data_IF_462050453392
#
_entry.id   IF_462050453392
#
_cell.length_a   1.000
_cell.length_b   1.000
_cell.length_c   1.000
_cell.angle_alpha   90.00
_cell.angle_beta   90.00
_cell.angle_gamma   90.00
#
_symmetry.space_group_name_H-M   'P 1'
#
loop_
_entity.id
_entity.type
_entity.pdbx_description
1 polymer ?
#
# COMPACT_ATOMS: atom_id res chain seq x y z
N UNK A 1 -78.34 25.31 -36.13
CA UNK A 1 -77.40 24.60 -35.40
C UNK A 1 -76.42 24.64 -36.85
N UNK A 2 -75.34 25.79 -36.38
CA UNK A 2 -74.12 26.11 -37.23
C UNK A 2 -73.04 25.37 -36.92
N UNK A 3 -72.16 24.65 -37.53
CA UNK A 3 -71.14 23.75 -37.40
C UNK A 3 -70.09 25.09 -37.82
N UNK A 4 -69.26 24.99 -37.12
CA UNK A 4 -68.08 25.70 -36.95
C UNK A 4 -66.78 25.03 -37.45
N UNK A 5 -66.32 25.07 -38.96
CA UNK A 5 -64.95 24.10 -39.15
C UNK A 5 -63.98 24.66 -38.56
N UNK A 6 -63.39 23.36 -38.32
CA UNK A 6 -61.81 23.58 -37.52
C UNK A 6 -61.10 24.16 -38.38
N UNK A 7 -60.23 24.81 -38.50
CA UNK A 7 -58.91 25.22 -39.34
C UNK A 7 -58.06 24.76 -39.63
N UNK A 8 -57.28 24.30 -40.08
CA UNK A 8 -55.90 23.61 -40.29
C UNK A 8 -55.01 23.97 -39.29
N UNK A 9 -54.56 25.42 -39.04
CA UNK A 9 -53.91 26.29 -38.16
C UNK A 9 -53.97 26.16 -36.75
N UNK A 10 -55.10 25.13 -36.43
CA UNK A 10 -55.63 24.78 -35.08
C UNK A 10 -55.02 23.49 -34.92
N UNK A 11 -55.00 22.56 -36.13
CA UNK A 11 -54.29 21.06 -35.36
C UNK A 11 -52.58 21.56 -35.44
N UNK A 12 -51.80 22.35 -36.28
CA UNK A 12 -50.56 22.73 -36.13
C UNK A 12 -49.83 23.20 -34.82
N UNK A 13 -50.23 23.86 -34.29
CA UNK A 13 -50.10 24.44 -32.56
C UNK A 13 -50.41 22.92 -31.70
N UNK A 14 -51.28 22.37 -31.71
CA UNK A 14 -51.43 21.09 -30.81
C UNK A 14 -50.40 19.96 -30.88
N UNK A 15 -49.44 20.03 -32.14
CA UNK A 15 -48.29 19.25 -32.21
C UNK A 15 -47.22 19.40 -31.93
N UNK A 16 -47.02 20.84 -32.04
CA UNK A 16 -45.70 21.72 -30.95
C UNK A 16 -45.47 21.56 -29.40
N UNK A 17 -46.34 21.37 -29.19
CA UNK A 17 -46.60 21.61 -27.33
C UNK A 17 -46.12 20.31 -26.69
N UNK A 18 -46.13 19.31 -27.45
CA UNK A 18 -45.55 18.01 -27.18
C UNK A 18 -44.01 16.93 -27.47
N UNK A 19 -43.26 18.03 -28.55
CA UNK A 19 -42.22 17.39 -28.95
C UNK A 19 -41.49 18.29 -27.90
N UNK A 20 -41.77 19.45 -26.97
CA UNK A 20 -40.79 19.78 -26.46
C UNK A 20 -40.17 18.92 -24.84
N UNK A 21 -40.89 17.84 -24.56
CA UNK A 21 -40.69 17.86 -23.47
C UNK A 21 -39.61 16.42 -23.48
N UNK A 22 -39.24 15.53 -24.40
CA UNK A 22 -38.51 14.71 -24.69
C UNK A 22 -36.90 14.76 -25.11
N UNK A 23 -36.62 16.10 -25.17
CA UNK A 23 -34.85 16.30 -25.29
C UNK A 23 -34.52 17.15 -24.03
N UNK A 24 -34.43 16.37 -22.98
CA UNK A 24 -33.79 16.64 -22.08
C UNK A 24 -32.68 15.89 -22.15
N UNK A 25 -31.01 16.33 -22.55
CA UNK A 25 -29.57 15.93 -23.05
C UNK A 25 -29.93 14.94 -22.00
N UNK A 26 -29.89 13.62 -21.56
CA UNK A 26 -29.39 12.81 -20.91
C UNK A 26 -27.65 13.29 -20.77
N UNK A 27 -27.32 14.23 -19.89
CA UNK A 27 -26.14 14.34 -19.90
C UNK A 27 -25.46 12.92 -19.52
N UNK A 28 -24.78 12.37 -20.52
CA UNK A 28 -23.85 11.12 -20.50
C UNK A 28 -22.95 11.22 -19.24
N UNK A 29 -23.01 10.83 -18.66
CA UNK A 29 -22.29 11.00 -16.93
C UNK A 29 -20.93 10.31 -17.56
N UNK A 30 -19.91 11.46 -17.68
CA UNK A 30 -18.94 11.12 -18.32
C UNK A 30 -18.10 9.86 -17.16
N UNK A 31 -18.02 8.64 -17.99
CA UNK A 31 -17.50 7.41 -16.96
C UNK A 31 -15.80 7.76 -17.19
N UNK A 32 -15.15 7.11 -15.98
CA UNK A 32 -13.74 7.41 -15.75
C UNK A 32 -13.08 5.70 -15.62
N UNK A 33 -12.51 5.07 -15.79
CA UNK A 33 -11.74 4.33 -15.33
C UNK A 33 -10.20 4.94 -14.84
N UNK A 34 -9.99 4.41 -13.83
CA UNK A 34 -8.58 4.65 -12.52
C UNK A 34 -7.86 3.33 -13.04
N UNK A 35 -6.25 4.05 -13.15
CA UNK A 35 -5.11 2.95 -13.58
C UNK A 35 -4.34 2.62 -12.29
N UNK A 36 -4.61 1.06 -11.70
CA UNK A 36 -4.12 1.39 -10.48
C UNK A 36 -2.84 0.84 -10.05
N UNK A 37 -1.70 1.17 -9.87
CA UNK A 37 -0.56 0.50 -10.10
C UNK A 37 -0.05 0.18 -8.87
N UNK A 38 0.67 -1.51 -8.87
CA UNK A 38 1.16 -1.82 -7.85
C UNK A 38 2.49 -2.58 -8.34
N UNK A 39 3.42 -2.76 -7.10
CA UNK A 39 4.48 -4.11 -7.25
C UNK A 39 4.33 -5.43 -7.36
N UNK A 40 3.12 -5.51 -6.06
CA UNK A 40 3.02 -6.80 -5.72
C UNK A 40 2.18 -7.89 -6.85
N UNK A 41 2.14 -8.99 -6.87
CA UNK A 41 1.94 -10.23 -7.91
C UNK A 41 0.33 -9.81 -7.46
N UNK A 42 -0.41 -11.09 -8.90
CA UNK A 42 -2.05 -11.00 -8.46
C UNK A 42 -2.40 -11.70 -7.55
N UNK A 43 -1.86 -12.13 -7.33
CA UNK A 43 -2.20 -13.57 -6.01
C UNK A 43 -2.25 -12.88 -4.54
N UNK A 44 -1.05 -11.66 -4.25
CA UNK A 44 -1.02 -10.64 -2.76
C UNK A 44 -2.07 -10.19 -2.88
N UNK A 45 -2.85 -10.35 -1.43
CA UNK A 45 -3.93 -9.56 -0.79
C UNK A 45 -4.57 -8.10 -1.51
N UNK A 46 -3.26 -7.46 -1.52
CA UNK A 46 -3.57 -6.23 -2.23
C UNK A 46 -4.15 -6.06 -3.40
N UNK A 47 -3.41 -6.55 -4.16
CA UNK A 47 -4.35 -6.82 -5.75
C UNK A 47 -5.29 -7.40 -5.94
N UNK A 48 -5.58 -8.40 -5.10
CA UNK A 48 -6.79 -9.12 -4.82
C UNK A 48 -8.36 -7.99 -4.16
N UNK A 49 -8.02 -7.14 -3.24
CA UNK A 49 -8.89 -6.06 -2.55
C UNK A 49 -8.57 -4.99 -3.85
N UNK A 50 -7.56 -4.52 -4.91
CA UNK A 50 -7.74 -4.12 -5.80
C UNK A 50 -8.69 -3.80 -6.51
N UNK A 51 -8.71 -5.38 -7.12
CA UNK A 51 -9.25 -5.95 -8.27
C UNK A 51 -10.61 -5.68 -7.69
N UNK A 52 -11.21 -6.29 -6.28
CA UNK A 52 -12.43 -6.01 -5.94
C UNK A 52 -12.79 -4.87 -5.93
N UNK A 53 -11.91 -3.81 -5.44
CA UNK A 53 -12.11 -2.24 -5.00
C UNK A 53 -12.68 -1.36 -6.86
N UNK A 54 -12.44 -2.36 -7.91
CA UNK A 54 -13.45 -1.91 -9.14
C UNK A 54 -15.01 -1.96 -9.05
N UNK A 55 -15.55 -3.36 -8.76
CA UNK A 55 -16.87 -3.03 -8.20
C UNK A 55 -17.43 -2.83 -7.35
N UNK A 56 -16.57 -2.32 -5.99
CA UNK A 56 -17.14 -0.54 -5.33
C UNK A 56 -17.57 0.16 -6.11
N UNK A 57 -16.54 0.68 -6.43
CA UNK A 57 -16.66 1.88 -7.43
C UNK A 57 -17.68 2.18 -8.73
N UNK A 58 -17.75 0.88 -9.08
CA UNK A 58 -18.86 1.08 -10.15
C UNK A 58 -20.37 1.04 -9.20
N UNK A 59 -20.87 0.26 -8.47
CA UNK A 59 -21.92 -0.19 -7.30
C UNK A 59 -22.07 1.63 -6.80
N UNK A 60 -21.25 1.91 -6.20
CA UNK A 60 -21.34 3.18 -5.55
C UNK A 60 -21.66 4.24 -6.43
N UNK A 61 -21.17 4.18 -7.96
CA UNK A 61 -21.01 5.34 -8.72
C UNK A 61 -22.22 5.25 -9.78
N UNK A 62 -23.07 4.46 -9.81
CA UNK A 62 -24.02 3.98 -10.54
C UNK A 62 -23.42 3.74 -11.93
N UNK A 63 -22.24 3.15 -11.69
CA UNK A 63 -21.34 2.20 -13.02
C UNK A 63 -20.54 3.85 -13.56
N UNK A 64 -20.49 5.11 -12.86
CA UNK A 64 -19.45 6.29 -13.84
C UNK A 64 -18.45 6.33 -13.44
N UNK A 65 -17.89 5.43 -12.56
CA UNK A 65 -16.26 5.58 -11.85
C UNK A 65 -15.94 3.91 -11.92
N UNK A 66 -14.94 3.40 -12.49
CA UNK A 66 -14.29 1.89 -12.72
C UNK A 66 -12.76 2.31 -11.99
N UNK A 67 -12.25 1.08 -12.03
CA UNK A 67 -10.93 0.47 -12.31
C UNK A 67 -10.44 -0.41 -12.62
N UNK A 68 -8.97 -0.38 -12.86
CA UNK A 68 -7.89 -1.38 -13.95
C UNK A 68 -7.22 -1.78 -12.63
N UNK A 69 -6.65 -2.59 -12.50
CA UNK A 69 -5.45 -3.34 -11.76
C UNK A 69 -3.62 -3.44 -12.92
N UNK A 70 -2.64 -2.60 -12.52
CA UNK A 70 -1.60 -3.23 -13.48
C UNK A 70 -0.65 -3.78 -12.07
N UNK A 71 -0.50 -5.16 -12.29
CA UNK A 71 0.09 -5.77 -10.87
C UNK A 71 1.90 -5.73 -11.50
N UNK A 72 2.39 -6.28 -10.30
CA UNK A 72 3.97 -6.73 -10.97
C UNK A 72 4.75 -5.64 -11.41
N UNK A 73 4.81 -4.35 -11.48
CA UNK A 73 5.64 -3.24 -11.69
C UNK A 73 5.46 -3.07 -13.11
N UNK A 74 4.31 -3.51 -13.66
CA UNK A 74 3.95 -3.46 -15.29
C UNK A 74 4.15 -1.76 -15.61
N UNK A 75 3.80 -0.91 -14.36
CA UNK A 75 3.69 0.62 -14.56
C UNK A 75 5.15 1.33 -13.97
N UNK A 76 6.19 0.46 -13.95
CA UNK A 76 7.17 0.52 -13.05
C UNK A 76 7.48 0.19 -11.94
N UNK A 77 8.60 0.51 -11.02
CA UNK A 77 8.51 0.37 -9.57
C UNK A 77 7.95 1.67 -8.97
N UNK A 78 7.97 1.82 -7.23
CA UNK A 78 7.19 2.97 -6.55
C UNK A 78 7.70 4.14 -6.28
N UNK A 79 8.93 4.59 -7.08
CA UNK A 79 9.48 5.35 -6.99
C UNK A 79 9.08 6.18 -8.66
N UNK A 80 9.21 5.32 -9.65
CA UNK A 80 8.68 5.80 -11.06
C UNK A 80 6.64 5.89 -11.00
N UNK A 81 6.44 5.06 -10.62
CA UNK A 81 4.73 5.17 -9.83
C UNK A 81 4.88 6.92 -8.89
N UNK A 82 5.14 7.30 -8.06
CA UNK A 82 4.76 8.11 -7.54
C UNK A 82 5.37 9.52 -8.51
N UNK A 83 6.26 9.21 -9.47
CA UNK A 83 6.30 10.37 -10.54
C UNK A 83 5.42 10.38 -11.30
N UNK A 84 4.91 9.00 -11.98
CA UNK A 84 3.63 9.37 -12.79
C UNK A 84 2.37 10.12 -11.84
N UNK A 85 2.01 9.97 -10.72
CA UNK A 85 1.32 10.42 -9.80
C UNK A 85 0.91 11.98 -9.80
N UNK A 86 2.62 12.35 -9.51
CA UNK A 86 2.72 13.77 -9.71
C UNK A 86 2.52 14.53 -10.78
N UNK A 87 2.62 13.62 -12.49
CA UNK A 87 2.29 14.47 -13.46
C UNK A 87 1.12 14.47 -13.80
N UNK A 88 0.18 13.15 -13.20
CA UNK A 88 -0.93 12.97 -13.80
C UNK A 88 -1.23 11.87 -15.04
N UNK A 89 -0.23 10.96 -15.01
CA UNK A 89 0.23 9.81 -15.76
C UNK A 89 -0.45 8.24 -15.76
N UNK A 90 -0.34 8.46 -14.08
CA UNK A 90 -1.20 7.49 -13.38
C UNK A 90 -1.53 8.06 -12.30
N UNK A 91 -2.92 7.55 -12.29
CA UNK A 91 -4.40 7.84 -11.60
C UNK A 91 -4.22 7.49 -10.26
N UNK A 92 -4.11 6.33 -10.12
CA UNK A 92 -3.93 5.21 -8.59
C UNK A 92 -2.27 4.96 -8.21
N UNK A 93 -2.08 4.58 -7.14
CA UNK A 93 -1.25 3.72 -7.24
C UNK A 93 -0.87 3.28 -5.32
N UNK A 94 -1.17 1.93 -5.09
CA UNK A 94 -0.93 1.49 -3.71
C UNK A 94 0.46 1.75 -3.84
N UNK A 95 1.37 2.48 -2.80
CA UNK A 95 2.67 2.83 -2.28
C UNK A 95 3.06 2.50 -0.95
N UNK A 96 4.58 1.95 -0.81
CA UNK A 96 4.35 1.80 0.45
C UNK A 96 5.07 2.52 1.15
N UNK A 97 4.75 3.01 2.13
CA UNK A 97 4.95 3.70 3.69
C UNK A 97 6.58 3.73 3.23
N UNK A 98 7.48 3.10 2.83
CA UNK A 98 8.93 2.88 2.65
C UNK A 98 9.47 3.80 1.55
N UNK A 99 8.51 4.12 0.65
CA UNK A 99 9.13 4.38 -0.60
C UNK A 99 8.04 6.17 -0.45
N UNK A 100 7.10 6.80 0.65
CA UNK A 100 7.30 7.65 0.81
C UNK A 100 7.99 8.51 1.82
N UNK A 101 8.64 7.67 2.65
CA UNK A 101 9.69 8.01 3.75
C UNK A 101 11.12 8.66 2.92
N UNK A 102 11.48 8.31 1.70
CA UNK A 102 12.67 8.67 1.15
C UNK A 102 12.22 10.40 0.95
N UNK A 103 10.85 10.96 0.40
CA UNK A 103 10.14 12.27 0.34
C UNK A 103 10.15 12.63 1.41
N UNK A 104 9.41 12.07 2.52
CA UNK A 104 8.79 12.58 3.78
C UNK A 104 9.07 11.77 4.25
N UNK A 105 10.26 12.70 5.14
CA UNK A 105 10.93 12.30 6.31
C UNK A 105 10.19 11.59 7.71
N UNK A 106 8.72 12.37 7.80
CA UNK A 106 7.83 11.88 8.68
C UNK A 106 7.61 10.47 8.92
N UNK A 107 7.41 10.05 7.59
CA UNK A 107 7.15 8.79 7.15
C UNK A 107 8.24 8.02 7.76
N UNK A 108 9.08 8.22 8.20
CA UNK A 108 10.21 7.00 8.61
C UNK A 108 10.19 6.36 9.96
N UNK A 109 9.02 7.39 10.58
CA UNK A 109 8.96 6.89 12.10
C UNK A 109 7.88 5.65 11.93
N UNK A 110 7.08 4.88 11.17
CA UNK A 110 6.31 4.03 11.00
C UNK A 110 7.42 2.98 10.62
N UNK A 111 8.72 3.06 10.24
CA UNK A 111 9.64 2.28 10.08
C UNK A 111 10.44 1.74 11.27
N UNK A 112 10.12 2.43 12.45
CA UNK A 112 10.94 2.14 13.74
C UNK A 112 11.10 0.62 13.82
N UNK A 113 11.95 -0.01 14.01
CA UNK A 113 12.45 -1.46 14.52
C UNK A 113 11.81 -1.71 16.11
N UNK A 114 10.52 -2.48 16.04
CA UNK A 114 10.41 -2.98 16.86
C UNK A 114 8.81 -2.11 17.46
N UNK A 115 8.78 -1.57 16.81
CA UNK A 115 7.39 -0.48 17.00
C UNK A 115 6.42 -0.96 17.70
N UNK A 116 5.84 -2.08 17.16
CA UNK A 116 4.92 -2.79 17.25
C UNK A 116 5.23 -3.95 17.67
N UNK A 117 4.19 -5.75 17.68
CA UNK A 117 4.88 -6.56 18.19
C UNK A 117 4.30 -7.95 16.94
N UNK A 118 3.34 -6.93 16.76
CA UNK A 118 2.27 -7.78 15.50
C UNK A 118 1.59 -7.47 14.85
N UNK A 119 1.04 -7.73 14.16
CA UNK A 119 -0.11 -7.00 12.66
C UNK A 119 -1.50 -6.51 12.94
N UNK A 120 -1.65 -7.32 14.63
CA UNK A 120 -3.13 -6.40 15.27
C UNK A 120 -2.83 -5.46 15.53
N UNK A 121 -1.55 -4.90 16.35
CA UNK A 121 -1.14 -3.95 17.11
C UNK A 121 -0.52 -2.52 16.24
N UNK A 122 -0.13 -3.40 14.62
CA UNK A 122 0.42 -2.54 13.34
C UNK A 122 -1.19 -2.07 12.78
N UNK A 123 -2.22 -2.87 12.74
CA UNK A 123 -3.51 -1.80 12.51
C UNK A 123 -4.07 -1.35 13.72
N UNK A 124 -3.87 -1.43 15.01
CA UNK A 124 -4.60 -0.38 15.79
C UNK A 124 -3.82 0.70 15.39
N UNK A 125 -2.32 0.58 15.19
CA UNK A 125 -1.36 1.99 14.92
C UNK A 125 -1.73 2.78 14.02
N UNK A 126 -1.88 2.22 12.94
CA UNK A 126 -2.44 3.25 11.82
C UNK A 126 -3.69 3.85 11.98
N UNK A 127 -4.01 3.35 12.88
CA UNK A 127 -5.79 3.94 12.98
C UNK A 127 -5.38 5.51 13.75
N UNK A 128 -4.29 5.75 14.79
CA UNK A 128 -4.05 6.50 15.36
C UNK A 128 -4.03 7.70 14.93
N UNK A 129 -5.05 9.29 15.52
CA UNK A 129 -4.78 10.22 14.90
C UNK A 129 -3.46 11.02 14.24
N UNK A 130 -2.33 10.24 15.09
CA UNK A 130 -0.84 11.01 14.96
C UNK A 130 -0.69 9.84 13.64
N UNK A 131 -0.96 8.83 13.07
CA UNK A 131 -0.65 8.63 11.69
C UNK A 131 -1.05 9.21 10.72
N UNK A 132 -2.99 9.17 11.07
CA UNK A 132 -3.68 9.65 9.94
C UNK A 132 -3.35 10.82 9.28
N UNK A 133 -2.95 11.91 10.04
CA UNK A 133 -2.19 12.92 9.90
C UNK A 133 -1.25 12.93 8.80
N UNK A 134 -0.50 11.77 8.57
CA UNK A 134 0.95 11.81 7.75
C UNK A 134 -0.01 12.15 6.41
N UNK A 135 -0.89 11.53 6.24
CA UNK A 135 -1.70 11.89 4.69
C UNK A 135 -1.84 13.59 4.17
N UNK A 136 -2.11 14.26 5.52
CA UNK A 136 -2.51 15.50 4.58
C UNK A 136 -1.61 16.40 4.23
N UNK A 137 -0.40 16.74 4.49
CA UNK A 137 0.74 16.72 3.46
C UNK A 137 0.78 16.52 2.48
N UNK A 138 0.47 15.18 2.12
CA UNK A 138 1.13 14.14 0.95
C UNK A 138 1.19 15.30 -0.31
N UNK A 139 -0.49 15.84 -0.63
CA UNK A 139 -0.57 16.68 -1.96
C UNK A 139 0.45 17.48 -2.48
N UNK A 140 1.09 18.60 -1.23
CA UNK A 140 1.99 19.23 -1.57
C UNK A 140 3.39 19.03 -1.75
N UNK A 141 3.78 17.33 -0.95
CA UNK A 141 4.95 17.19 -0.85
C UNK A 141 4.94 15.79 -1.98
N UNK A 142 4.14 15.02 -2.17
CA UNK A 142 4.76 13.96 -3.53
C UNK A 142 3.47 14.30 -4.72
N UNK A 143 2.82 15.38 -4.97
CA UNK A 143 1.32 15.66 -5.44
C UNK A 143 0.62 14.71 -5.83
N UNK A 144 0.35 13.53 -4.76
CA UNK A 144 -0.87 12.69 -4.81
C UNK A 144 -1.64 12.71 -2.90
N UNK A 145 -2.81 12.55 -3.19
CA UNK A 145 -3.65 12.87 -2.48
C UNK A 145 -3.61 11.05 -1.55
N UNK A 146 -3.55 10.60 -0.27
CA UNK A 146 -3.63 9.69 0.68
C UNK A 146 -4.83 9.33 0.70
N UNK A 147 -5.26 8.38 0.39
CA UNK A 147 -6.93 8.10 0.73
C UNK A 147 -6.71 7.22 2.11
N UNK A 148 -6.06 6.14 2.18
CA UNK A 148 -6.09 5.69 3.73
C UNK A 148 -4.78 5.06 3.65
N UNK A 149 -4.20 3.96 4.73
CA UNK A 149 -3.56 3.18 5.58
C UNK A 149 -4.01 1.42 4.82
N UNK A 150 -3.15 0.91 4.08
CA UNK A 150 -3.44 -0.62 4.12
C UNK A 150 -1.79 -0.75 4.55
N UNK A 151 -1.59 -2.42 5.24
CA UNK A 151 -0.08 -3.29 5.17
C UNK A 151 -0.64 -3.95 4.27
N UNK A 152 1.35 -4.69 4.62
CA UNK A 152 1.54 -6.55 4.62
C UNK A 152 1.73 -6.85 6.01
N UNK A 153 2.17 -8.06 6.11
CA UNK A 153 2.65 -8.46 7.72
C UNK A 153 3.69 -7.84 8.21
N UNK A 154 3.81 -8.46 9.23
CA UNK A 154 5.35 -7.87 10.08
C UNK A 154 6.60 -8.64 9.16
N UNK A 155 7.52 -7.61 9.21
CA UNK A 155 8.73 -8.21 8.50
C UNK A 155 9.45 -9.10 9.38
N UNK A 156 10.11 -10.13 8.27
CA UNK A 156 10.83 -11.56 8.91
C UNK A 156 12.19 -11.57 8.42
N UNK A 157 13.53 -11.70 8.71
CA UNK A 157 14.40 -11.86 8.20
C UNK A 157 14.85 -13.89 7.73
N UNK A 158 14.83 -13.80 6.29
CA UNK A 158 15.21 -15.00 5.92
C UNK A 158 16.64 -14.84 5.47
N UNK A 159 17.19 -16.02 5.73
CA UNK A 159 18.88 -16.13 5.36
C UNK A 159 18.90 -17.76 4.14
N UNK A 160 19.99 -17.15 3.09
CA UNK A 160 20.33 -18.18 2.47
C UNK A 160 21.05 -19.76 3.21
N UNK A 161 22.09 -19.19 4.12
CA UNK A 161 22.62 -19.83 5.13
C UNK A 161 21.86 -20.02 6.45
N UNK A 162 22.57 -21.18 7.33
CA UNK A 162 22.03 -21.45 8.08
C UNK A 162 22.52 -19.95 9.46
N UNK A 163 21.59 -19.39 10.43
CA UNK A 163 21.76 -18.07 10.81
C UNK A 163 21.10 -18.69 12.18
N UNK A 164 21.68 -18.11 13.28
CA UNK A 164 21.62 -18.54 14.93
C UNK A 164 22.08 -17.29 15.51
N UNK A 165 22.64 -16.49 15.14
CA UNK A 165 23.59 -15.12 15.78
C UNK A 165 23.48 -13.62 15.30
N UNK A 166 23.55 -12.46 15.47
CA UNK A 166 23.30 -11.49 15.03
C UNK A 166 24.86 -11.28 14.05
N UNK A 167 25.66 -11.95 14.61
CA UNK A 167 27.10 -11.88 13.81
C UNK A 167 27.10 -12.63 12.89
N UNK A 168 26.06 -13.70 12.51
CA UNK A 168 26.18 -14.44 11.21
C UNK A 168 25.15 -13.54 9.96
N UNK A 169 24.47 -12.51 10.37
CA UNK A 169 24.32 -11.24 9.31
C UNK A 169 25.41 -10.40 8.98
N UNK A 170 26.19 -10.03 10.04
CA UNK A 170 27.26 -9.14 9.41
C UNK A 170 28.03 -9.54 8.07
N UNK A 171 27.86 -8.31 7.85
CA UNK A 171 28.70 -8.65 5.82
C UNK A 171 27.92 -9.14 4.49
N UNK A 172 26.65 -9.57 5.47
CA UNK A 172 26.06 -10.69 4.40
C UNK A 172 25.28 -8.86 3.96
N UNK A 173 24.53 -9.19 2.03
CA UNK A 173 23.86 -8.65 1.28
C UNK A 173 22.33 -8.98 1.67
N UNK A 174 21.76 -8.26 2.55
CA UNK A 174 20.62 -8.57 2.82
C UNK A 174 19.50 -7.21 1.84
N UNK A 175 19.27 -7.90 0.76
CA UNK A 175 18.09 -7.10 0.38
C UNK A 175 17.23 -6.56 1.58
N UNK A 176 16.98 -5.16 1.10
CA UNK A 176 16.15 -3.93 1.57
C UNK A 176 14.94 -3.91 0.85
N UNK A 177 13.79 -3.19 0.78
CA UNK A 177 13.23 -2.36 -0.24
C UNK A 177 13.98 -1.12 -0.32
N UNK A 178 14.20 -0.21 -1.33
CA UNK A 178 14.93 1.21 -1.41
C UNK A 178 14.14 2.32 -0.42
N UNK A 179 14.98 2.46 0.99
CA UNK A 179 14.14 3.36 1.74
C UNK A 179 15.23 2.97 3.16
N UNK A 180 15.60 4.63 3.48
CA UNK A 180 16.32 5.39 4.23
C UNK A 180 16.44 5.18 5.41
N UNK A 181 14.78 4.55 6.37
CA UNK A 181 15.13 3.74 7.47
C UNK A 181 15.47 2.70 7.80
N UNK A 182 15.02 1.65 6.49
CA UNK A 182 15.10 0.06 7.18
C UNK A 182 16.41 0.11 6.69
N UNK A 183 17.25 0.42 5.50
CA UNK A 183 18.65 0.84 5.25
C UNK A 183 19.66 0.92 6.43
N UNK A 184 19.03 1.80 7.11
CA UNK A 184 19.81 2.63 8.63
C UNK A 184 19.52 1.45 9.26
N UNK A 185 18.79 0.99 9.72
CA UNK A 185 18.60 -0.63 10.82
C UNK A 185 19.31 -1.62 10.20
N UNK A 186 19.89 -1.69 9.23
CA UNK A 186 20.34 -2.98 8.23
C UNK A 186 22.29 -2.72 8.27
N UNK A 187 22.29 -1.53 8.47
CA UNK A 187 23.89 -0.80 8.53
C UNK A 187 24.03 -1.06 10.19
N UNK A 188 22.82 -0.06 11.26
CA UNK A 188 22.99 -0.52 12.80
C UNK A 188 23.85 -2.02 12.71
N UNK A 189 22.91 -2.96 12.60
CA UNK A 189 22.98 -4.70 12.91
C UNK A 189 24.81 -5.14 11.95
N UNK A 190 24.99 -4.34 11.42
CA UNK A 190 26.42 -5.15 10.83
C UNK A 190 25.99 -5.24 8.96
N UNK A 191 24.88 -5.33 8.61
CA UNK A 191 25.02 -6.03 7.37
C UNK A 191 24.82 -4.93 6.47
N UNK A 192 25.09 -6.11 5.27
CA UNK A 192 25.18 -5.15 3.91
C UNK A 192 23.99 -5.14 3.27
N UNK A 193 22.75 -3.79 3.79
CA UNK A 193 22.19 -3.50 2.96
C UNK A 193 21.54 -3.32 1.68
N UNK A 194 21.17 -4.44 0.53
CA UNK A 194 21.38 -3.90 -0.92
C UNK A 194 19.58 -4.34 -1.36
N UNK A 195 19.53 -2.44 -1.40
CA UNK A 195 18.12 -1.87 -2.22
C UNK A 195 17.82 -2.53 -3.54
N UNK A 196 16.64 -2.98 -3.48
CA UNK A 196 16.27 -3.75 -4.56
C UNK A 196 14.40 -3.48 -4.66
N UNK A 197 14.11 -3.43 -5.84
CA UNK A 197 12.50 -3.45 -5.98
C UNK A 197 12.21 -4.79 -5.91
N UNK A 198 10.71 -5.22 -5.79
CA UNK A 198 10.37 -6.31 -5.34
C UNK A 198 10.59 -7.92 -6.45
N UNK A 199 10.43 -7.03 -7.85
CA UNK A 199 10.16 -7.91 -8.82
C UNK A 199 11.52 -8.83 -9.04
N UNK A 200 12.78 -7.98 -8.64
CA UNK A 200 14.16 -8.56 -9.08
C UNK A 200 14.73 -9.62 -7.72
N UNK A 201 13.77 -9.67 -6.78
CA UNK A 201 14.41 -10.44 -5.86
C UNK A 201 14.54 -12.19 -5.89
N UNK A 202 13.88 -12.52 -6.35
CA UNK A 202 13.47 -14.15 -6.61
C UNK A 202 14.57 -14.39 -7.45
N UNK A 203 14.79 -13.41 -8.91
CA UNK A 203 16.54 -13.89 -9.25
C UNK A 203 17.60 -13.91 -8.39
N UNK A 204 17.57 -12.35 -8.02
CA UNK A 204 18.67 -12.10 -7.04
C UNK A 204 18.95 -12.90 -5.79
N UNK A 205 18.44 -13.47 -5.11
CA UNK A 205 18.33 -14.63 -4.40
C UNK A 205 18.90 -16.13 -4.48
N UNK A 206 18.13 -16.53 -6.22
CA UNK A 206 19.11 -17.55 -6.69
C UNK A 206 20.35 -17.80 -7.08
N UNK A 207 20.38 -16.64 -7.46
CA UNK A 207 21.92 -16.23 -8.16
C UNK A 207 22.84 -15.92 -6.94
N UNK A 208 22.49 -15.61 -5.65
CA UNK A 208 23.58 -15.61 -4.61
C UNK A 208 23.88 -14.25 -4.69
N UNK A 209 23.24 -13.01 -5.70
CA UNK A 209 23.59 -11.55 -5.74
C UNK A 209 22.84 -11.06 -4.69
N UNK A 210 22.30 -11.85 -3.24
CA UNK A 210 22.04 -11.40 -2.12
C UNK A 210 21.92 -12.81 -1.14
N UNK A 211 22.18 -12.34 -0.23
CA UNK A 211 22.52 -13.49 0.85
C UNK A 211 21.64 -13.71 1.67
N UNK A 212 20.38 -12.70 2.40
CA UNK A 212 19.71 -12.68 2.55
C UNK A 212 18.38 -11.56 2.38
N UNK A 213 17.22 -11.70 3.38
CA UNK A 213 16.23 -10.74 3.17
C UNK A 213 15.36 -10.36 3.75
N UNK A 214 14.21 -8.86 3.84
CA UNK A 214 13.26 -8.31 4.76
C UNK A 214 12.29 -8.34 4.39
N UNK A 215 11.52 -9.62 4.56
CA UNK A 215 10.27 -9.77 4.14
C UNK A 215 8.97 -10.30 5.06
N UNK A 216 7.69 -10.20 4.36
CA UNK A 216 6.18 -10.69 5.21
C UNK A 216 6.32 -11.99 4.75
N UNK A 217 5.52 -12.64 5.91
CA UNK A 217 5.35 -13.89 5.57
C UNK A 217 4.20 -14.77 3.96
N UNK A 218 3.62 -13.35 3.82
CA UNK A 218 3.12 -13.41 2.49
C UNK A 218 3.45 -13.51 1.21
N UNK A 219 4.86 -12.53 1.32
CA UNK A 219 5.45 -12.57 0.27
C UNK A 219 6.59 -13.15 0.21
N UNK A 220 6.77 -14.09 1.19
CA UNK A 220 7.65 -15.37 1.02
C UNK A 220 6.99 -16.53 0.40
N UNK A 221 5.59 -16.20 0.77
CA UNK A 221 4.74 -17.57 0.13
C UNK A 221 4.94 -17.25 -1.22
N UNK A 222 4.06 -16.16 -1.69
CA UNK A 222 3.57 -15.87 -2.81
C UNK A 222 4.83 -15.84 -4.21
N UNK A 223 5.94 -15.82 -3.78
CA UNK A 223 7.24 -15.32 -4.38
C UNK A 223 8.01 -16.75 -4.27
N UNK A 224 7.25 -17.62 -3.56
CA UNK A 224 8.49 -19.15 -3.17
C UNK A 224 9.97 -18.81 -2.56
N UNK A 225 10.00 -17.65 -1.75
CA UNK A 225 11.64 -17.29 -0.80
C UNK A 225 12.30 -18.71 0.16
N UNK A 226 10.89 -19.25 0.50
CA UNK A 226 11.16 -20.14 0.97
C UNK A 226 12.26 -21.15 0.95
N UNK A 227 11.93 -21.34 -0.71
CA UNK A 227 12.38 -22.47 -1.50
C UNK A 227 14.17 -22.55 -1.24
N UNK A 228 14.17 -21.12 -1.28
CA UNK A 228 15.70 -20.71 -1.91
C UNK A 228 16.64 -20.40 -0.58
N UNK A 229 15.92 -20.40 1.10
CA UNK A 229 16.19 -19.83 2.39
C UNK A 229 15.90 -20.98 3.15
N UNK A 230 17.77 -21.17 3.65
CA UNK A 230 17.83 -21.94 4.62
C UNK A 230 17.29 -21.73 5.98
N UNK A 231 16.87 -20.35 6.78
CA UNK A 231 16.77 -20.35 7.84
C UNK A 231 15.98 -18.93 7.71
N UNK A 232 14.67 -18.87 8.53
CA UNK A 232 13.92 -17.55 8.66
C UNK A 232 14.22 -17.13 10.10
N UNK A 233 14.20 -16.39 10.58
CA UNK A 233 14.22 -15.86 11.84
C UNK A 233 12.71 -14.99 11.77
N UNK A 234 12.01 -15.17 12.94
CA UNK A 234 10.62 -14.62 13.21
C UNK A 234 11.06 -13.43 14.36
N UNK A 235 11.38 -12.32 13.43
CA UNK A 235 12.20 -11.55 14.28
C UNK A 235 10.45 -10.41 14.19
N UNK A 236 9.67 -10.33 13.51
CA UNK A 236 8.61 -9.13 13.65
C UNK A 236 9.15 -7.43 14.28
N UNK A 237 10.36 -7.48 13.09
CA UNK A 237 11.13 -6.07 13.65
C UNK A 237 10.60 -5.27 12.96
N UNK A 238 10.13 -4.81 11.78
CA UNK A 238 9.46 -4.05 11.67
C UNK A 238 7.81 -3.91 10.80
N UNK A 239 7.24 -2.99 11.15
CA UNK A 239 5.13 -3.07 10.26
C UNK A 239 6.02 -2.77 9.30
N UNK A 240 4.92 -3.06 8.40
CA UNK A 240 5.46 -2.64 6.80
C UNK A 240 4.03 -2.10 6.66
N UNK A 241 3.37 -0.59 6.24
CA UNK A 241 2.04 0.13 6.03
C UNK A 241 2.20 0.17 4.34
N UNK A 242 1.49 0.82 3.95
CA UNK A 242 1.35 1.08 2.54
C UNK A 242 0.00 2.06 2.71
N UNK A 243 0.18 2.86 1.58
CA UNK A 243 -1.05 4.09 1.75
C UNK A 243 -1.74 3.63 -0.12
N UNK A 244 -2.96 3.70 -0.20
CA UNK A 244 -3.52 3.97 -1.32
C UNK A 244 -3.55 5.37 -1.99
N UNK A 245 -2.91 5.62 -2.43
CA UNK A 245 -3.04 7.42 -3.79
C UNK A 245 -3.50 7.52 -4.92
N UNK A 246 -4.16 8.76 -5.01
CA UNK A 246 -4.69 9.27 -5.84
C UNK A 246 -3.97 10.58 -6.21
N UNK A 247 -3.43 10.28 -7.86
CA UNK A 247 -2.55 11.76 -7.94
C UNK A 247 -3.56 12.85 -7.67
N UNK A 248 -2.95 14.45 -7.25
CA UNK A 248 -3.64 15.42 -7.34
C UNK A 248 -4.67 16.01 -7.65
N UNK A 249 -3.90 15.59 -9.48
CA UNK A 249 -4.20 16.59 -10.30
C UNK A 249 -5.54 15.91 -10.84
N UNK A 250 -6.06 14.31 -10.61
CA UNK A 250 -6.91 13.89 -11.29
C UNK A 250 -7.88 13.58 -9.85
N UNK A 251 -7.27 13.99 -8.47
CA UNK A 251 -8.25 14.31 -7.52
C UNK A 251 -8.82 15.52 -7.96
N UNK A 252 -8.15 16.61 -7.94
CA UNK A 252 -9.11 18.00 -8.32
C UNK A 252 -9.76 18.03 -9.41
N UNK A 253 -9.52 16.90 -10.34
CA UNK A 253 -10.71 16.92 -11.95
C UNK A 253 -11.73 16.37 -11.17
N UNK A 254 -12.22 15.50 -10.08
CA UNK A 254 -13.39 15.27 -9.59
C UNK A 254 -14.39 15.89 -8.99
N UNK A 255 -15.76 15.77 -9.50
CA UNK A 255 -16.97 15.85 -8.61
C UNK A 255 -16.49 15.67 -6.93
N UNK A 256 -17.03 16.71 -6.19
CA UNK A 256 -17.23 16.23 -4.75
C UNK A 256 -17.58 15.04 -4.48
N UNK A 257 -18.90 14.66 -5.07
CA UNK A 257 -19.52 13.15 -4.72
C UNK A 257 -18.69 12.10 -5.42
N UNK A 258 -17.80 12.22 -5.93
CA UNK A 258 -16.95 11.32 -7.10
C UNK A 258 -15.42 10.86 -6.01
N UNK A 259 -15.63 12.04 -5.46
CA UNK A 259 -14.13 11.91 -4.20
C UNK A 259 -14.79 11.13 -2.95
N UNK A 260 -15.82 11.62 -2.60
CA UNK A 260 -16.40 10.82 -1.43
C UNK A 260 -16.67 9.08 -2.57
N UNK A 261 -17.07 8.99 -3.20
CA UNK A 261 -17.15 7.82 -3.60
C UNK A 261 -15.94 6.89 -3.49
N UNK A 262 -14.66 7.55 -4.29
CA UNK A 262 -13.02 7.22 -4.39
C UNK A 262 -12.70 6.83 -3.04
N UNK A 263 -12.87 7.94 -2.00
CA UNK A 263 -12.39 7.72 -0.82
C UNK A 263 -13.01 6.71 -0.13
N UNK A 264 -13.95 6.48 -0.09
CA UNK A 264 -14.74 5.83 0.87
C UNK A 264 -14.34 4.05 0.36
N UNK A 265 -14.90 3.69 -1.50
CA UNK A 265 -14.33 2.63 -1.80
C UNK A 265 -12.73 2.39 -1.14
N UNK A 266 -12.26 3.03 -1.06
CA UNK A 266 -10.80 3.06 -1.01
C UNK A 266 -10.12 2.70 0.68
N UNK A 267 -11.04 3.35 1.63
CA UNK A 267 -11.43 3.12 3.16
C UNK A 267 -11.74 1.64 3.22
N UNK A 268 -12.65 1.51 2.62
CA UNK A 268 -13.21 -0.34 2.93
C UNK A 268 -12.12 -0.97 2.29
N UNK A 269 -11.56 -0.73 1.11
CA UNK A 269 -10.86 -1.99 0.92
C UNK A 269 -9.41 -2.55 1.46
N UNK A 270 -8.86 -0.89 1.99
CA UNK A 270 -7.71 -0.93 2.67
C UNK A 270 -7.89 -1.12 3.82
N UNK A 271 -8.83 -1.19 4.43
CA UNK A 271 -9.22 -1.85 5.90
C UNK A 271 -9.50 -3.05 5.61
N UNK A 272 -10.04 -4.04 4.66
CA UNK A 272 -9.95 -5.29 4.34
C UNK A 272 -8.40 -5.77 4.31
N UNK A 273 -7.50 -5.07 3.39
CA UNK A 273 -6.21 -5.52 3.17
C UNK A 273 -5.63 -5.74 4.94
N UNK A 274 -6.13 -4.72 5.61
CA UNK A 274 -5.70 -4.68 6.94
C UNK A 274 -6.29 -6.10 8.09
N UNK A 275 -6.92 -6.30 7.65
CA UNK A 275 -8.26 -6.95 8.24
C UNK A 275 -7.77 -8.42 8.42
N UNK A 276 -7.26 -8.36 6.77
CA UNK A 276 -7.04 -9.71 5.98
C UNK A 276 -5.53 -10.54 6.75
N UNK A 277 -4.60 -9.18 6.69
CA UNK A 277 -3.48 -9.76 6.62
C UNK A 277 -3.40 -10.20 8.49
N UNK A 278 -4.26 -9.52 9.49
CA UNK A 278 -4.61 -9.98 11.05
C UNK A 278 -5.17 -11.36 11.17
N UNK A 279 -5.94 -12.01 9.93
CA UNK A 279 -6.85 -13.21 10.11
C UNK A 279 -5.85 -14.50 9.48
N UNK A 280 -5.38 -13.93 8.67
CA UNK A 280 -4.40 -14.81 7.89
C UNK A 280 -2.94 -15.32 8.39
N UNK A 281 -2.38 -14.15 8.92
CA UNK A 281 -0.92 -14.03 9.80
C UNK A 281 -0.15 -15.80 10.09
N UNK A 282 -1.42 -16.15 10.99
CA UNK A 282 -1.17 -17.16 11.59
C UNK A 282 -1.24 -18.49 10.35
N UNK A 283 -1.86 -18.91 10.13
CA UNK A 283 -1.92 -19.41 8.60
C UNK A 283 -0.44 -19.36 7.66
N UNK A 284 -0.39 -18.00 7.48
CA UNK A 284 1.19 -18.29 6.79
C UNK A 284 1.78 -18.52 6.78
N UNK A 285 2.24 -17.87 8.59
CA UNK A 285 3.58 -18.70 9.50
C UNK A 285 3.35 -19.82 9.59
N UNK A 286 2.25 -21.15 9.50
CA UNK A 286 2.27 -22.14 10.08
C UNK A 286 2.93 -23.02 8.65
N UNK A 287 2.42 -22.34 7.56
CA UNK A 287 3.02 -22.68 6.19
C UNK A 287 4.15 -23.14 6.13
N UNK A 288 4.81 -21.77 6.50
CA UNK A 288 6.22 -21.70 6.24
C UNK A 288 7.04 -22.47 7.43
N UNK A 289 6.41 -22.89 8.61
CA UNK A 289 7.08 -23.69 9.70
C UNK A 289 6.78 -25.03 9.32
N UNK A 290 6.06 -25.75 8.63
CA UNK A 290 5.56 -26.87 8.36
C UNK A 290 7.09 -27.10 7.12
N UNK A 291 7.61 -26.47 6.39
CA UNK A 291 8.62 -26.76 5.64
C UNK A 291 9.81 -27.20 5.84
N UNK A 292 10.96 -27.24 4.78
CA UNK A 292 12.55 -28.18 5.36
C UNK A 292 13.43 -26.44 5.80
N UNK A 293 12.74 -25.37 5.59
CA UNK A 293 13.16 -24.02 5.84
C UNK A 293 13.47 -24.23 7.89
N UNK A 294 14.34 -23.79 8.39
CA UNK A 294 14.58 -23.59 9.91
C UNK A 294 14.00 -22.18 9.94
N UNK A 295 13.24 -22.46 10.96
CA UNK A 295 12.29 -21.70 11.83
C UNK A 295 12.56 -20.97 13.41
N UNK A 296 13.05 -19.82 13.39
CA UNK A 296 12.99 -19.80 15.09
C UNK A 296 12.55 -18.13 15.02
N UNK A 297 12.04 -18.08 16.34
CA UNK A 297 11.06 -16.80 16.93
C UNK A 297 12.86 -16.45 17.82
N UNK A 298 12.77 -14.98 17.39
CA UNK A 298 14.23 -13.55 18.23
C UNK A 298 13.47 -12.59 18.31
N UNK A 299 13.69 -12.03 19.18
CA UNK A 299 13.33 -10.88 20.05
C UNK A 299 14.03 -9.30 19.75
N UNK A 300 13.85 -8.75 20.46
CA UNK A 300 14.75 -6.93 20.17
C UNK A 300 15.99 -7.49 20.53
N UNK A 301 16.35 -8.17 21.50
CA UNK A 301 17.37 -8.26 22.26
C UNK A 301 18.76 -9.55 21.40
N UNK A 302 17.73 -9.65 20.43
CA UNK A 302 18.81 -10.75 19.36
C UNK A 302 19.77 -9.51 18.69
N UNK A 303 19.56 -8.22 18.66
CA UNK A 303 19.83 -7.00 17.91
C UNK A 303 21.02 -6.47 18.69
N UNK A 304 20.87 -6.50 19.91
CA UNK A 304 21.11 -5.85 21.07
C UNK A 304 21.07 -4.59 21.18
N UNK A 305 21.87 -3.69 21.01
CA UNK A 305 21.38 -1.91 21.69
C UNK A 305 20.51 -1.19 20.38
N UNK A 306 20.94 -2.24 19.05
CA UNK A 306 20.25 -1.70 17.32
C UNK A 306 19.51 -0.75 17.50
N UNK A 307 18.23 -0.64 18.34
CA UNK A 307 17.25 -0.26 18.41
C UNK A 307 17.26 0.73 18.74
N UNK A 308 17.75 1.09 20.13
CA UNK A 308 18.24 2.77 20.45
C UNK A 308 18.82 3.20 19.98
N UNK A 309 20.15 2.86 18.90
CA UNK A 309 20.75 3.44 17.73
C UNK A 309 19.66 4.25 16.72
N UNK A 310 19.19 3.34 16.41
CA UNK A 310 18.20 3.94 15.48
C UNK A 310 17.63 4.80 15.76
N UNK A 311 16.96 4.76 16.78
CA UNK A 311 15.77 6.02 17.54
C UNK A 311 16.72 7.22 17.49
N UNK A 312 17.96 7.40 18.34
CA UNK A 312 18.71 7.98 18.34
C UNK A 312 19.23 9.09 17.04
N UNK A 313 19.05 7.82 15.96
CA UNK A 313 19.05 8.63 14.37
C UNK A 313 18.31 9.18 14.12
N UNK A 314 16.73 8.62 13.84
CA UNK A 314 15.74 9.08 13.58
C UNK A 314 14.78 9.83 14.46
N UNK A 315 14.51 10.17 15.28
CA UNK A 315 14.45 10.84 16.23
C UNK A 315 14.00 12.41 15.62
N UNK A 316 15.60 12.65 15.46
CA UNK A 316 15.40 14.36 14.98
C UNK A 316 14.43 14.28 13.87
N UNK A 317 14.95 13.46 12.86
CA UNK A 317 13.83 13.49 11.65
C UNK A 317 12.88 12.78 11.32
N UNK A 318 11.92 12.33 12.33
CA UNK A 318 10.74 12.01 12.21
C UNK A 318 10.23 12.28 13.63
N UNK A 319 9.90 13.20 14.25
CA UNK A 319 9.56 13.67 15.59
C UNK A 319 8.80 13.16 16.05
N UNK A 320 7.73 12.75 15.29
CA UNK A 320 6.79 11.61 15.80
C UNK A 320 6.70 10.31 16.32
N UNK A 321 7.84 9.78 15.73
CA UNK A 321 8.73 8.36 17.14
C UNK A 321 8.35 8.32 18.34
N UNK A 322 8.59 9.50 18.75
CA UNK A 322 8.48 9.54 20.46
C UNK A 322 7.09 9.29 20.84
N UNK A 323 6.30 10.17 20.13
CA UNK A 323 4.62 9.54 20.75
C UNK A 323 4.10 8.16 20.02
N UNK A 324 4.83 8.27 18.91
CA UNK A 324 4.27 6.13 18.43
C UNK A 324 5.12 5.32 19.14
N UNK A 325 6.09 5.55 19.80
CA UNK A 325 6.77 4.68 21.05
C UNK A 325 5.62 4.88 22.24
N UNK A 326 5.02 6.34 22.56
CA UNK A 326 4.46 5.94 23.86
C UNK A 326 3.37 5.72 23.33
N UNK A 327 2.65 5.55 22.26
CA UNK A 327 0.87 4.98 22.01
C UNK A 327 1.49 3.17 21.97
N UNK A 328 2.36 2.86 21.39
CA UNK A 328 2.40 1.40 21.36
C UNK A 328 2.89 1.15 22.79
N UNK A 329 3.43 1.46 23.64
CA UNK A 329 3.62 1.13 25.52
C UNK A 329 1.63 0.66 25.74
N UNK A 330 1.27 1.42 25.06
CA UNK A 330 -0.51 1.13 25.64
C UNK A 330 -0.90 0.12 25.22
N UNK A 331 -0.37 -0.55 23.81
CA UNK A 331 -1.06 -2.07 22.76
C UNK A 331 -0.51 -3.53 24.18
#
# INVERSE_FOLDING_TARGET
MTKTPLTRRAILAGSAATAAVLAAPALAQATREFRIGMITPPAHVWNQEATALNATLREMSQGRLSSVVFPSGQLGNEAAMVQQLQTGALDMAWITTAEIANRVEAFGALHAPFLVRNVAQAKRMLKTPQVQGLLEPLPGQIGAVGLAFGMTGMRQMLTRDATTTVSDIRGKKVRIIPSAPIRDFFTIIGAAPTPMPLPAVYDALANGQIDALDMDFESVLNNKYNDLSRTMLVTNHHMFPMVGLISARVWASLSPADRDVVRNASVRHLDRVKSRFVEEEDDKQRRLTGGAMQVRAVGADFFGDAVAQWDRMWGPKAPLLADLRRIAATF
#
